data_IF_392719288859
#
_entry.id   IF_392719288859
#
_cell.length_a   1.000
_cell.length_b   1.000
_cell.length_c   1.000
_cell.angle_alpha   90.00
_cell.angle_beta   90.00
_cell.angle_gamma   90.00
#
_symmetry.space_group_name_H-M   'P 1'
#
loop_
_entity.id
_entity.type
_entity.pdbx_description
1 polymer ?
#
# COMPACT_ATOMS: atom_id res chain seq x y z
N UNK A 1 -11.46 -9.48 18.81
CA UNK A 1 -9.72 -9.53 17.57
C UNK A 1 -9.72 -8.06 17.94
N UNK A 2 -8.59 -7.81 18.99
CA UNK A 2 -8.43 -6.45 19.56
C UNK A 2 -7.83 -5.43 19.01
N UNK A 3 -8.71 -4.23 19.18
CA UNK A 3 -8.11 -3.25 18.45
C UNK A 3 -6.90 -2.69 18.76
N UNK A 4 -6.03 -3.32 18.26
CA UNK A 4 -4.39 -2.67 18.22
C UNK A 4 -4.52 -1.33 17.26
N UNK A 5 -4.19 -0.15 17.70
CA UNK A 5 -4.09 0.76 16.99
C UNK A 5 -3.77 0.48 15.40
N UNK A 6 -4.28 0.97 14.53
CA UNK A 6 -3.80 0.83 12.87
C UNK A 6 -2.12 1.57 13.17
N UNK A 7 -1.65 2.62 13.70
CA UNK A 7 -0.65 2.82 13.74
C UNK A 7 0.33 2.01 14.53
N UNK A 8 -0.27 1.29 15.30
CA UNK A 8 1.00 0.15 16.21
C UNK A 8 1.63 -0.49 14.93
N UNK A 9 0.02 -1.39 14.35
CA UNK A 9 0.57 -2.25 13.20
C UNK A 9 1.60 -1.71 11.84
N UNK A 10 1.23 -0.53 11.98
CA UNK A 10 2.23 0.53 10.86
C UNK A 10 3.57 0.48 11.37
N UNK A 11 3.90 0.79 12.42
CA UNK A 11 5.03 0.99 13.09
C UNK A 11 5.64 -0.47 13.19
N UNK A 12 5.42 -1.73 13.26
CA UNK A 12 5.75 -3.13 13.50
C UNK A 12 6.39 -3.59 12.55
N UNK A 13 5.02 -2.95 11.23
CA UNK A 13 5.91 -3.41 10.06
C UNK A 13 7.20 -2.22 9.26
N UNK A 14 7.18 -1.31 9.45
CA UNK A 14 7.96 -0.41 9.12
C UNK A 14 9.46 -0.77 9.96
N UNK A 15 9.51 -1.00 11.56
CA UNK A 15 10.89 -1.76 12.21
C UNK A 15 10.87 -3.07 11.42
N UNK A 16 9.84 -4.14 11.10
CA UNK A 16 10.20 -5.57 10.67
C UNK A 16 11.40 -5.33 9.39
N UNK A 17 10.91 -4.35 8.39
CA UNK A 17 11.40 -3.94 7.32
C UNK A 17 12.44 -2.96 7.33
N UNK A 18 12.48 -2.24 8.26
CA UNK A 18 13.45 -1.44 8.16
C UNK A 18 13.26 -0.19 6.99
N UNK A 19 11.96 0.20 6.91
CA UNK A 19 11.82 1.00 5.70
C UNK A 19 10.60 1.67 6.32
N UNK A 20 10.08 2.81 5.37
CA UNK A 20 8.55 3.73 5.53
C UNK A 20 7.28 2.68 4.78
N UNK A 21 6.45 2.62 5.25
CA UNK A 21 5.40 2.37 5.20
C UNK A 21 3.99 3.01 4.47
N UNK A 22 3.71 2.98 3.26
CA UNK A 22 2.58 3.56 2.16
C UNK A 22 1.53 2.36 2.47
N UNK A 23 0.23 2.39 3.34
CA UNK A 23 -0.49 1.47 3.03
C UNK A 23 -2.00 2.00 1.82
N UNK A 24 -2.19 1.27 0.91
CA UNK A 24 -3.00 1.69 -0.07
C UNK A 24 -4.21 0.45 0.03
N UNK A 25 -5.33 0.74 0.64
CA UNK A 25 -5.94 -0.42 0.58
C UNK A 25 -7.53 0.22 -0.05
N UNK A 26 -7.49 -0.28 -1.09
CA UNK A 26 -9.05 0.07 -1.18
C UNK A 26 -10.38 -1.19 -1.21
N UNK A 27 -11.59 -0.79 -1.27
CA UNK A 27 -12.75 -0.86 -0.48
C UNK A 27 -13.84 -1.28 -1.91
N UNK A 28 -14.75 -2.31 -2.06
CA UNK A 28 -15.94 -2.12 -3.00
C UNK A 28 -16.73 -1.98 -1.78
N UNK A 29 -17.29 -1.09 -1.40
CA UNK A 29 -18.25 -0.65 -0.75
C UNK A 29 -19.48 0.17 -1.67
N UNK A 30 -20.34 -0.47 -1.80
CA UNK A 30 -21.56 0.18 -2.87
C UNK A 30 -21.92 1.41 -1.90
N UNK A 31 -21.99 2.16 -2.31
CA UNK A 31 -21.64 2.75 -4.15
C UNK A 31 -20.72 3.36 -4.56
N UNK A 32 -19.55 3.62 -3.49
CA UNK A 32 -18.54 3.72 -3.77
C UNK A 32 -17.42 2.56 -4.16
N UNK A 33 -17.37 1.96 -5.37
CA UNK A 33 -16.45 1.23 -5.72
C UNK A 33 -15.27 2.03 -6.22
N UNK A 34 -14.25 2.30 -5.05
CA UNK A 34 -13.57 3.14 -5.23
C UNK A 34 -12.06 2.62 -6.76
N UNK A 35 -12.49 2.47 -7.29
CA UNK A 35 -11.85 2.02 -8.94
C UNK A 35 -10.65 3.20 -8.05
N UNK A 36 -9.01 2.69 -8.09
CA UNK A 36 -7.76 3.28 -8.29
C UNK A 36 -7.62 4.62 -8.92
N UNK A 37 -8.96 5.99 -8.52
CA UNK A 37 -8.23 7.02 -9.02
C UNK A 37 -6.95 7.91 -9.22
N UNK A 38 -7.41 8.58 -10.28
CA UNK A 38 -6.19 9.39 -10.23
C UNK A 38 -6.10 10.68 -9.32
N UNK A 39 -6.86 10.72 -8.73
CA UNK A 39 -6.77 11.80 -7.11
C UNK A 39 -5.89 11.05 -5.59
N UNK A 40 -5.16 9.45 -6.17
CA UNK A 40 -4.94 8.95 -4.76
C UNK A 40 -3.09 9.43 -5.09
N UNK A 41 -2.85 9.86 -6.84
CA UNK A 41 -1.54 10.07 -6.69
C UNK A 41 -1.05 11.91 -5.77
N UNK A 42 -1.79 12.61 -5.67
CA UNK A 42 -1.77 13.89 -5.46
C UNK A 42 -1.38 13.75 -3.57
N UNK A 43 -2.27 12.77 -3.24
CA UNK A 43 -2.22 12.66 -1.77
C UNK A 43 -1.40 11.60 -1.19
N UNK A 44 -0.66 10.69 -2.40
CA UNK A 44 0.99 9.79 -1.60
C UNK A 44 1.64 10.66 -2.13
N UNK A 45 1.75 11.86 -2.98
CA UNK A 45 2.76 13.11 -3.16
C UNK A 45 3.15 13.32 -2.05
N UNK A 46 2.11 14.55 -1.36
CA UNK A 46 1.58 14.83 -0.36
C UNK A 46 2.70 14.15 1.16
N UNK A 47 2.57 12.99 0.84
CA UNK A 47 3.04 12.38 2.51
C UNK A 47 4.29 12.09 1.91
N UNK A 48 4.75 11.68 0.92
CA UNK A 48 6.37 11.58 0.43
C UNK A 48 7.15 12.95 0.62
N UNK A 49 6.58 13.78 0.51
CA UNK A 49 7.29 15.03 0.45
C UNK A 49 7.67 14.97 1.92
N UNK A 50 6.65 14.81 2.85
CA UNK A 50 6.70 15.16 4.02
C UNK A 50 7.40 13.94 5.01
N UNK A 51 7.82 12.90 4.41
CA UNK A 51 8.73 11.45 4.47
C UNK A 51 9.97 11.58 3.81
N UNK A 52 10.23 12.80 2.85
CA UNK A 52 11.89 12.77 2.34
C UNK A 52 12.02 11.88 1.55
N UNK A 53 13.04 12.03 1.03
CA UNK A 53 13.86 10.46 0.32
C UNK A 53 14.30 9.55 1.19
N UNK A 54 14.36 8.38 1.07
CA UNK A 54 14.27 6.99 1.82
C UNK A 54 15.47 6.14 1.10
N UNK A 55 15.83 5.18 1.79
CA UNK A 55 16.27 4.03 1.04
C UNK A 55 15.52 2.73 0.75
N UNK A 56 14.59 2.87 1.31
CA UNK A 56 13.64 1.63 1.06
C UNK A 56 11.98 2.23 1.35
N UNK A 57 11.20 2.19 0.65
CA UNK A 57 9.97 2.60 1.35
C UNK A 57 8.93 1.10 0.62
N UNK A 58 8.44 0.97 1.46
CA UNK A 58 7.10 -0.95 1.53
C UNK A 58 5.66 0.10 1.34
N UNK A 59 5.36 -0.62 -0.41
CA UNK A 59 3.89 -0.23 -0.76
C UNK A 59 2.93 -1.56 0.46
N UNK A 60 2.39 -1.34 1.31
CA UNK A 60 1.42 -2.12 1.40
C UNK A 60 0.10 -2.18 0.02
N UNK A 61 0.05 -3.35 -0.36
CA UNK A 61 -1.12 -2.99 -1.30
C UNK A 61 -2.09 -4.01 -0.99
N UNK A 62 -3.49 -3.61 -0.86
CA UNK A 62 -4.78 -3.96 -0.87
C UNK A 62 -5.62 -4.06 -1.91
N UNK A 63 -6.13 -4.51 -2.77
CA UNK A 63 -7.12 -4.87 -3.65
C UNK A 63 -7.65 -6.09 -3.49
N UNK A 64 -9.13 -5.67 -4.12
CA UNK A 64 -10.00 -7.29 -4.26
C UNK A 64 -9.92 -7.63 -6.08
N UNK A 65 -9.17 -6.91 -6.83
CA UNK A 65 -9.25 -7.10 -8.35
C UNK A 65 -9.44 -6.06 -8.90
N UNK A 66 -9.38 -5.49 -10.34
CA UNK A 66 -9.79 -4.47 -11.04
C UNK A 66 -8.66 -3.40 -11.10
N UNK A 67 -8.40 -3.29 -12.59
CA UNK A 67 -7.42 -2.08 -13.10
C UNK A 67 -5.94 -2.31 -12.71
N UNK A 68 -5.45 -3.42 -13.58
CA UNK A 68 -4.02 -3.03 -12.68
C UNK A 68 -3.01 -2.18 -13.46
N UNK A 69 -3.35 -1.04 -14.11
CA UNK A 69 -2.75 -0.10 -14.20
C UNK A 69 -2.38 1.31 -13.42
N UNK A 70 -3.01 1.72 -12.84
CA UNK A 70 -3.14 2.52 -11.59
C UNK A 70 -2.28 2.02 -10.54
N UNK A 71 -1.34 0.85 -10.21
CA UNK A 71 -0.33 0.58 -9.65
C UNK A 71 0.77 1.19 -10.33
N UNK A 72 1.04 0.64 -11.29
CA UNK A 72 2.22 1.37 -11.80
C UNK A 72 2.12 3.18 -12.14
N UNK A 73 1.53 3.80 -11.98
CA UNK A 73 2.04 5.27 -11.71
C UNK A 73 2.38 5.56 -9.88
N UNK A 74 1.26 4.98 -9.40
CA UNK A 74 1.91 4.99 -7.57
C UNK A 74 3.32 4.16 -7.58
N UNK A 75 3.94 2.67 -8.28
CA UNK A 75 5.03 2.73 -8.21
C UNK A 75 6.24 3.67 -8.25
N UNK A 76 5.91 4.12 -9.64
CA UNK A 76 7.16 5.10 -10.25
C UNK A 76 6.97 6.66 -9.49
N UNK A 77 5.82 7.09 -8.96
CA UNK A 77 5.94 8.20 -7.82
C UNK A 77 6.84 7.85 -6.61
N UNK A 78 6.33 6.56 -6.05
CA UNK A 78 7.19 6.05 -4.79
C UNK A 78 8.46 5.90 -5.29
N UNK A 79 8.92 5.54 -6.25
CA UNK A 79 10.61 5.19 -6.71
C UNK A 79 11.25 6.45 -6.98
N UNK A 80 10.70 7.37 -7.09
CA UNK A 80 11.05 8.64 -7.25
C UNK A 80 11.35 9.51 -5.69
N UNK A 81 11.19 8.79 -4.97
CA UNK A 81 11.67 8.70 -3.38
C UNK A 81 12.17 8.27 -2.76
N UNK A 82 12.63 6.81 -3.37
CA UNK A 82 13.28 5.67 -3.01
C UNK A 82 14.07 5.16 -3.44
N UNK A 83 15.10 4.83 -2.85
CA UNK A 83 16.00 3.66 -3.77
C UNK A 83 15.88 2.26 -4.11
N UNK A 84 14.94 1.73 -3.10
CA UNK A 84 14.13 0.54 -3.61
C UNK A 84 13.34 0.69 -3.17
N UNK A 85 11.88 -0.07 -3.60
CA UNK A 85 10.58 -0.42 -3.37
C UNK A 85 9.99 -2.06 -3.50
N UNK A 86 9.57 -2.02 -2.50
CA UNK A 86 9.19 -3.38 -2.04
C UNK A 86 7.73 -3.53 -1.63
N UNK A 87 6.91 -4.27 -2.12
CA UNK A 87 5.07 -4.26 -2.38
C UNK A 87 4.61 -5.68 -1.64
N UNK A 88 3.70 -5.39 -0.71
CA UNK A 88 3.32 -6.34 0.21
C UNK A 88 1.99 -6.36 -0.26
N UNK A 89 1.83 -7.38 -0.71
CA UNK A 89 0.32 -8.19 -1.23
C UNK A 89 -0.04 -8.88 0.44
N UNK A 90 -1.20 -8.62 1.08
CA UNK A 90 -1.42 -9.07 1.60
C UNK A 90 -2.89 -10.28 1.20
N UNK A 91 -2.45 -11.18 0.32
CA UNK A 91 -3.41 -11.96 -0.56
C UNK A 91 -3.87 -13.59 0.60
N UNK A 92 -5.48 -13.31 0.52
CA UNK A 92 -6.03 -14.63 1.67
C UNK A 92 -5.30 -15.74 0.57
N UNK A 93 -4.55 -16.47 0.84
CA UNK A 93 -3.99 -17.92 0.64
C UNK A 93 -5.64 -18.66 0.83
N UNK A 94 -6.82 -18.80 0.20
CA UNK A 94 -7.50 -20.10 0.75
C UNK A 94 -6.48 -21.24 1.21
N UNK A 95 -6.48 -21.72 2.28
CA UNK A 95 -6.31 -23.38 2.10
C UNK A 95 -7.47 -23.76 1.95
N UNK A 96 -7.31 -24.41 0.49
CA UNK A 96 -7.91 -25.39 0.06
C UNK A 96 -8.03 -25.65 -1.45
N UNK A 97 -6.92 -26.39 -1.74
CA UNK A 97 -7.24 -27.36 -2.82
C UNK A 97 -6.83 -28.82 -2.23
N UNK A 98 -7.55 -29.30 -1.41
CA UNK A 98 -7.87 -30.96 -1.05
C UNK A 98 -8.09 -31.53 -2.31
N UNK A 99 -7.80 -32.04 -3.28
CA UNK A 99 -8.20 -32.78 -4.38
C UNK A 99 -7.16 -33.54 -4.69
#
# INVERSE_FOLDING_TARGET
>A
MTNQPRTDLIKQIEQARSSRLIAYITGDRQPFATKIADDIIPIVAQHLEKIGKQKLISLFLYTRGGDMIAPIRLIKLIRSYAQQVEVIIPYRAPTALAL
#
